data_IF_623170804088
#
_entry.id   IF_623170804088
#
_cell.length_a   1.000
_cell.length_b   1.000
_cell.length_c   1.000
_cell.angle_alpha   90.00
_cell.angle_beta   90.00
_cell.angle_gamma   90.00
#
_symmetry.space_group_name_H-M   'P 1'
#
loop_
_entity.id
_entity.type
_entity.pdbx_description
1 polymer ?
#
# COMPACT_ATOMS: atom_id res chain seq x y z
N UNK A 1 2.91 7.06 -23.50
CA UNK A 1 2.03 7.39 -23.21
C UNK A 1 1.91 8.50 -22.42
N UNK A 2 0.97 9.38 -22.25
CA UNK A 2 0.81 10.65 -21.41
C UNK A 2 0.30 10.46 -19.93
N UNK A 3 1.09 10.53 -19.33
CA UNK A 3 1.27 9.87 -17.57
C UNK A 3 0.48 11.50 -16.94
N UNK A 4 -0.50 10.85 -16.31
CA UNK A 4 -1.62 11.85 -15.27
C UNK A 4 -0.65 12.49 -14.44
N UNK A 5 -0.01 14.01 -14.65
CA UNK A 5 0.28 14.90 -13.35
C UNK A 5 0.02 15.50 -12.31
N UNK A 6 0.06 15.05 -11.72
CA UNK A 6 -0.43 15.76 -9.70
C UNK A 6 0.60 16.33 -9.22
N UNK A 7 0.00 17.34 -8.78
CA UNK A 7 1.14 18.35 -7.86
C UNK A 7 0.97 18.22 -6.25
N UNK A 8 1.63 17.57 -6.06
CA UNK A 8 1.83 17.79 -4.27
C UNK A 8 3.39 18.79 -3.72
N UNK A 9 3.21 19.53 -4.17
CA UNK A 9 4.02 20.47 -3.70
C UNK A 9 4.12 20.77 -2.08
N UNK A 10 4.70 20.70 -1.42
CA UNK A 10 4.18 21.19 0.02
C UNK A 10 3.60 20.36 0.98
N UNK A 11 3.47 19.17 0.24
CA UNK A 11 2.51 18.35 1.26
C UNK A 11 3.39 16.76 1.32
N UNK A 12 3.13 16.71 2.39
CA UNK A 12 4.36 14.95 3.05
C UNK A 12 3.28 14.04 2.96
N UNK A 13 4.01 13.00 2.77
CA UNK A 13 3.57 11.46 2.34
C UNK A 13 3.73 10.61 3.00
N UNK A 14 3.28 9.88 3.95
CA UNK A 14 4.09 8.86 4.68
C UNK A 14 3.49 7.33 3.78
N UNK A 15 5.00 6.69 3.47
CA UNK A 15 4.55 5.61 2.68
C UNK A 15 5.01 4.30 3.78
N UNK A 16 4.02 3.27 4.36
CA UNK A 16 4.66 1.91 5.24
C UNK A 16 4.29 1.04 3.79
N UNK A 17 6.07 0.17 4.46
CA UNK A 17 5.92 -0.63 3.10
C UNK A 17 6.48 -0.18 2.27
N UNK A 18 7.32 0.87 2.20
CA UNK A 18 7.91 1.91 0.72
C UNK A 18 9.53 1.07 1.11
N UNK A 19 9.81 -0.16 1.16
CA UNK A 19 11.08 -0.19 0.82
C UNK A 19 11.28 -1.34 -0.73
N UNK A 20 10.20 -1.13 -0.82
CA UNK A 20 10.09 -2.63 -1.95
C UNK A 20 9.13 -2.39 -3.19
N UNK A 21 8.74 -2.65 -4.33
CA UNK A 21 7.87 -3.27 -4.94
C UNK A 21 6.79 -1.92 -5.18
N UNK A 22 5.46 -1.99 -4.92
CA UNK A 22 4.71 -1.19 -5.03
C UNK A 22 4.68 0.19 -4.17
N UNK A 23 5.12 0.03 -3.21
CA UNK A 23 5.39 1.41 -1.68
C UNK A 23 6.40 1.63 -2.50
N UNK A 24 7.98 1.47 -2.83
CA UNK A 24 9.04 1.71 -3.30
C UNK A 24 8.64 2.60 -4.29
N UNK A 25 7.77 2.12 -5.67
CA UNK A 25 7.49 3.23 -6.97
C UNK A 25 6.17 4.10 -6.23
N UNK A 26 5.57 3.87 -5.20
CA UNK A 26 4.48 4.54 -4.84
C UNK A 26 5.48 6.17 -3.66
N UNK A 27 6.74 5.93 -3.32
CA UNK A 27 7.08 6.78 -2.65
C UNK A 27 8.30 8.21 -3.57
N UNK A 28 8.60 7.16 -4.34
CA UNK A 28 9.64 7.99 -5.62
C UNK A 28 8.42 8.20 -6.68
N UNK A 29 7.37 7.68 -6.76
CA UNK A 29 6.22 8.91 -7.73
C UNK A 29 5.88 10.13 -7.08
N UNK A 30 5.29 9.77 -5.20
CA UNK A 30 4.83 11.17 -4.74
C UNK A 30 6.08 12.08 -4.36
N UNK A 31 7.33 11.67 -4.50
CA UNK A 31 8.47 12.45 -4.60
C UNK A 31 8.55 13.12 -5.95
N UNK A 32 8.39 12.46 -7.21
CA UNK A 32 8.69 12.82 -8.19
C UNK A 32 7.44 14.31 -8.52
N UNK A 33 6.40 13.53 -7.86
CA UNK A 33 5.16 14.69 -7.65
C UNK A 33 5.16 16.03 -7.17
N UNK A 34 6.41 16.36 -5.98
CA UNK A 34 6.89 17.56 -5.56
C UNK A 34 6.54 17.55 -3.87
N UNK A 35 6.32 16.09 -3.40
CA UNK A 35 5.42 15.61 -2.01
C UNK A 35 7.35 15.40 -1.31
N UNK A 36 7.22 16.24 -0.10
CA UNK A 36 8.22 15.37 1.02
C UNK A 36 7.66 13.66 1.40
N UNK A 37 8.97 13.21 1.42
CA UNK A 37 8.65 11.70 1.90
C UNK A 37 8.94 10.71 2.77
N UNK A 38 8.06 10.23 4.06
CA UNK A 38 8.31 9.74 4.93
C UNK A 38 8.15 8.32 4.84
N UNK A 39 9.38 7.23 4.55
CA UNK A 39 9.27 6.13 4.07
C UNK A 39 9.52 4.89 5.64
N UNK A 40 8.70 4.02 5.81
CA UNK A 40 8.96 2.95 6.50
C UNK A 40 8.77 1.56 6.11
N UNK A 41 9.50 0.56 6.53
CA UNK A 41 9.34 -0.71 6.16
C UNK A 41 10.34 -1.69 6.82
N UNK A 42 10.61 -3.02 6.54
CA UNK A 42 11.88 -3.42 7.18
C UNK A 42 12.62 -3.57 5.80
N UNK A 43 13.66 -3.58 5.91
CA UNK A 43 15.19 -3.73 5.36
C UNK A 43 15.88 -1.96 5.01
N UNK A 44 16.56 -2.02 6.03
CA UNK A 44 17.58 -0.25 6.26
C UNK A 44 18.11 -0.23 4.89
N UNK A 45 18.41 -0.79 4.02
CA UNK A 45 19.42 -0.59 3.11
C UNK A 45 19.20 -0.61 2.04
N UNK A 46 17.75 -0.94 1.36
CA UNK A 46 16.81 -1.00 0.59
C UNK A 46 16.04 0.49 0.57
N UNK A 47 15.67 0.74 2.31
CA UNK A 47 15.16 2.02 2.48
C UNK A 47 16.17 3.51 2.28
N UNK A 48 16.91 3.03 2.67
CA UNK A 48 18.52 4.29 2.86
C UNK A 48 18.84 4.22 0.98
N UNK A 49 18.42 2.87 0.52
CA UNK A 49 19.41 3.38 -0.87
C UNK A 49 17.95 4.02 -1.44
N UNK A 50 16.86 4.08 -1.36
CA UNK A 50 15.53 4.93 -2.09
C UNK A 50 15.73 6.09 -1.42
N UNK A 51 16.25 6.41 -0.51
CA UNK A 51 15.89 8.04 0.23
C UNK A 51 17.28 8.53 -0.65
N UNK A 52 18.40 7.78 -0.87
CA UNK A 52 19.38 8.59 -1.62
C UNK A 52 19.22 8.59 -3.37
N UNK A 53 18.40 7.64 -3.66
CA UNK A 53 17.78 7.74 -5.12
C UNK A 53 16.82 9.14 -4.89
N UNK A 54 15.80 9.72 -4.43
CA UNK A 54 15.05 10.41 -4.57
C UNK A 54 15.58 11.95 -4.32
N UNK A 55 16.42 11.60 -2.83
CA UNK A 55 17.51 12.92 -3.01
C UNK A 55 18.10 13.56 -4.26
N UNK A 56 18.79 12.36 -4.61
CA UNK A 56 19.85 12.73 -5.94
C UNK A 56 18.68 13.08 -7.41
N UNK A 57 17.53 12.49 -7.66
CA UNK A 57 16.76 12.75 -8.39
C UNK A 57 15.43 14.29 -7.97
N UNK A 58 15.46 14.03 -6.73
CA UNK A 58 14.55 15.22 -7.10
C UNK A 58 15.14 16.15 -5.51
N UNK A 59 15.64 16.81 -5.68
CA UNK A 59 16.41 17.94 -4.71
C UNK A 59 15.80 19.19 -4.03
N UNK A 60 14.07 19.05 -4.62
CA UNK A 60 13.59 19.68 -3.79
C UNK A 60 12.92 19.28 -3.04
N UNK A 61 12.44 17.97 -2.69
CA UNK A 61 11.79 17.54 -1.66
C UNK A 61 12.55 16.91 -0.89
N UNK A 62 12.14 16.44 0.94
CA UNK A 62 12.59 16.04 1.67
C UNK A 62 12.49 14.30 1.95
N UNK A 63 13.32 13.52 1.64
CA UNK A 63 12.75 12.14 2.13
C UNK A 63 13.53 11.65 3.03
N UNK A 64 13.03 10.85 3.75
CA UNK A 64 13.26 9.87 5.19
C UNK A 64 12.92 8.63 5.25
N UNK A 65 13.94 7.60 5.62
CA UNK A 65 13.22 6.36 5.87
C UNK A 65 13.46 5.70 7.74
N UNK A 66 12.92 5.00 8.26
CA UNK A 66 13.00 4.23 9.53
C UNK A 66 12.42 3.05 9.31
N UNK A 67 13.42 2.25 9.69
CA UNK A 67 12.81 0.70 10.13
C UNK A 67 11.86 0.73 10.40
N UNK A 68 10.54 -0.04 10.42
CA UNK A 68 9.84 -0.44 11.05
C UNK A 68 9.15 -1.55 10.90
N UNK A 69 8.34 -2.48 12.12
CA UNK A 69 7.93 -3.93 12.38
C UNK A 69 6.39 -3.37 12.71
N UNK A 70 5.54 -3.01 11.09
CA UNK A 70 4.30 -2.84 11.35
C UNK A 70 2.85 -3.68 12.34
N UNK A 71 3.59 -4.34 13.07
CA UNK A 71 3.05 -5.00 14.11
C UNK A 71 3.07 -4.65 15.69
N UNK A 72 4.64 -3.88 15.77
CA UNK A 72 4.67 -2.68 16.77
C UNK A 72 4.21 -1.64 17.01
N UNK A 73 3.25 -1.65 18.26
CA UNK A 73 2.64 -0.41 18.07
C UNK A 73 3.47 0.84 18.93
N UNK A 74 4.05 0.65 19.46
CA UNK A 74 4.86 1.56 20.41
C UNK A 74 5.62 2.33 19.49
N UNK A 75 6.41 1.38 18.32
CA UNK A 75 7.27 2.24 17.10
C UNK A 75 6.43 2.54 16.09
N UNK A 76 5.17 2.35 15.49
CA UNK A 76 4.53 2.60 14.80
C UNK A 76 4.05 4.28 15.08
N UNK A 77 4.49 4.42 16.81
CA UNK A 77 3.74 5.53 17.35
C UNK A 77 4.79 6.54 17.37
N UNK A 78 5.91 6.32 17.62
CA UNK A 78 7.23 6.90 17.38
C UNK A 78 7.36 7.12 15.90
N UNK A 79 7.06 6.52 15.19
CA UNK A 79 7.44 6.89 13.79
C UNK A 79 6.34 8.31 13.19
N UNK A 80 5.18 7.91 13.77
CA UNK A 80 4.33 9.13 12.90
C UNK A 80 4.56 10.20 14.17
N UNK A 81 5.24 10.53 14.86
CA UNK A 81 5.45 11.56 16.15
C UNK A 81 6.58 12.53 15.21
N UNK A 82 7.41 11.25 15.10
CA UNK A 82 8.80 11.90 14.52
C UNK A 82 8.82 12.69 12.99
N UNK A 83 7.75 11.94 12.49
CA UNK A 83 7.19 12.18 11.03
C UNK A 83 6.17 14.11 11.28
N UNK A 84 5.72 13.84 11.61
CA UNK A 84 5.15 15.10 12.37
C UNK A 84 5.78 16.29 13.01
N UNK A 85 6.74 16.01 13.93
CA UNK A 85 8.14 16.62 14.12
C UNK A 85 8.60 17.44 12.84
N UNK A 86 8.81 16.39 11.97
CA UNK A 86 10.20 16.93 11.07
C UNK A 86 9.33 17.88 10.09
N UNK A 87 8.36 17.42 9.82
CA UNK A 87 7.41 17.76 8.46
C UNK A 87 6.08 18.90 9.00
N UNK A 88 5.82 19.14 9.87
CA UNK A 88 4.86 19.60 10.63
C UNK A 88 3.17 19.47 10.42
N UNK A 89 3.44 18.76 8.88
CA UNK A 89 1.67 17.89 8.80
C UNK A 89 2.31 16.81 7.66
N UNK A 90 0.69 15.61 7.83
CA UNK A 90 1.10 14.89 7.15
C UNK A 90 -0.71 14.54 6.92
N UNK A 91 -0.14 14.68 5.23
CA UNK A 91 -1.25 14.66 4.12
C UNK A 91 -1.80 13.90 3.47
N UNK A 92 -1.03 13.16 3.56
CA UNK A 92 -1.26 11.47 3.01
C UNK A 92 -0.33 10.24 3.52
N UNK A 93 -1.61 9.37 3.57
CA UNK A 93 -0.85 7.77 4.12
C UNK A 93 -1.04 6.65 3.47
N UNK A 94 0.00 5.87 2.56
CA UNK A 94 -0.51 4.83 2.19
C UNK A 94 0.53 3.61 2.95
N UNK A 95 -0.72 2.75 3.12
CA UNK A 95 -0.58 1.73 4.25
C UNK A 95 -0.70 0.21 3.24
N UNK A 96 0.99 -0.01 2.90
CA UNK A 96 1.38 -1.02 1.92
C UNK A 96 1.95 -2.33 2.51
N UNK A 97 2.44 -1.87 3.76
CA UNK A 97 2.84 -3.42 4.29
C UNK A 97 2.38 -4.42 4.28
N UNK A 98 3.28 -5.99 3.84
CA UNK A 98 1.98 -7.10 3.97
C UNK A 98 2.59 -8.15 3.17
N UNK A 99 2.29 -9.40 3.53
CA UNK A 99 2.98 -10.49 3.28
C UNK A 99 1.92 -11.39 2.39
N UNK A 100 2.15 -12.42 1.53
CA UNK A 100 1.01 -13.49 0.68
C UNK A 100 1.07 -14.63 1.69
N UNK A 101 1.70 -15.05 3.50
CA UNK A 101 1.88 -16.10 3.88
C UNK A 101 1.65 -16.87 3.33
N UNK A 102 2.00 -18.44 3.90
CA UNK A 102 1.90 -19.78 3.59
C UNK A 102 1.07 -20.45 2.79
N UNK A 103 1.13 -20.71 1.61
CA UNK A 103 0.14 -21.33 -0.08
C UNK A 103 -0.31 -22.69 0.73
N UNK A 104 -1.09 -23.40 1.39
CA UNK A 104 -1.91 -24.44 1.62
C UNK A 104 -3.52 -24.67 2.01
N UNK A 105 -3.93 -25.86 1.58
CA UNK A 105 -5.52 -26.39 2.10
C UNK A 105 -5.37 -25.36 3.96
N UNK A 106 -6.32 -24.54 3.90
CA UNK A 106 -6.84 -24.43 5.18
C UNK A 106 -6.26 -25.28 6.31
N UNK A 107 -6.85 -26.38 6.41
CA UNK A 107 -6.93 -27.55 7.61
C UNK A 107 -5.44 -27.99 7.60
N UNK A 108 -4.23 -27.66 6.49
CA UNK A 108 -2.94 -27.45 6.42
C UNK A 108 -2.09 -26.70 7.50
N UNK A 109 -2.74 -24.70 7.61
CA UNK A 109 -2.53 -23.84 8.08
C UNK A 109 -1.99 -23.98 9.68
N UNK A 110 -1.10 -23.86 10.46
CA UNK A 110 -1.23 -23.73 11.65
C UNK A 110 -1.70 -22.14 11.95
N UNK A 111 -1.97 -22.03 13.69
CA UNK A 111 -2.12 -20.68 13.82
C UNK A 111 -1.14 -19.77 13.91
N UNK A 112 -0.16 -19.96 14.33
CA UNK A 112 1.32 -19.03 13.52
C UNK A 112 1.66 -18.68 12.43
N UNK A 113 0.39 -19.56 11.40
CA UNK A 113 0.56 -18.96 9.94
C UNK A 113 -0.52 -18.01 9.71
N UNK A 114 -1.23 -18.21 10.77
CA UNK A 114 -2.92 -17.44 10.68
C UNK A 114 -2.48 -16.02 11.22
N UNK A 115 -1.51 -16.32 12.30
CA UNK A 115 -1.52 -15.07 13.64
C UNK A 115 -0.36 -14.02 12.51
N UNK A 116 0.81 -15.01 11.93
CA UNK A 116 1.78 -13.43 11.40
C UNK A 116 1.08 -12.95 9.88
N UNK A 117 -0.09 -13.66 9.32
CA UNK A 117 -0.77 -12.61 8.14
C UNK A 117 -1.34 -11.64 8.72
N UNK A 118 -2.40 -11.86 9.82
CA UNK A 118 -3.35 -10.82 10.43
C UNK A 118 -2.73 -9.75 11.24
N UNK A 119 -1.52 -10.35 11.76
CA UNK A 119 -0.46 -9.32 12.17
C UNK A 119 -0.22 -8.36 11.39
N UNK A 120 0.62 -8.98 10.46
CA UNK A 120 0.82 -7.90 9.34
C UNK A 120 0.13 -7.17 8.52
N UNK A 121 -0.93 -8.00 7.96
CA UNK A 121 -1.69 -7.46 6.87
C UNK A 121 -2.77 -6.70 7.20
N UNK A 122 -3.50 -7.42 8.37
CA UNK A 122 -4.53 -6.06 9.05
C UNK A 122 -4.22 -5.55 9.86
N UNK A 123 -3.73 -5.93 11.22
CA UNK A 123 -3.39 -5.20 12.54
C UNK A 123 -2.23 -3.74 12.04
N UNK A 124 -1.57 -4.71 11.03
CA UNK A 124 -0.16 -3.13 10.69
C UNK A 124 -1.10 -1.95 10.13
N UNK A 125 -2.24 -2.37 9.44
CA UNK A 125 -3.09 -1.20 8.85
C UNK A 125 -3.97 -0.68 9.69
N UNK A 126 -4.33 -1.08 10.68
CA UNK A 126 -4.97 -0.44 11.47
C UNK A 126 -3.97 0.37 12.73
N UNK A 127 -2.62 -0.32 13.00
CA UNK A 127 -2.02 0.55 13.75
C UNK A 127 -2.03 1.72 12.81
N UNK A 128 -1.23 1.78 11.63
CA UNK A 128 -0.97 2.66 10.32
C UNK A 128 -2.05 3.88 10.54
N UNK A 129 -3.61 3.23 10.20
CA UNK A 129 -4.86 4.50 10.34
C UNK A 129 -4.79 5.14 11.91
N UNK A 130 -4.70 3.99 13.27
CA UNK A 130 -5.15 4.57 14.58
C UNK A 130 -3.75 5.85 14.65
N UNK A 131 -2.61 5.80 14.26
CA UNK A 131 -1.82 6.93 15.01
C UNK A 131 -1.45 7.90 13.75
N UNK A 132 -2.24 7.53 12.44
CA UNK A 132 -2.24 8.92 11.00
C UNK A 132 -3.76 9.67 11.36
N UNK A 133 -4.56 9.08 11.90
CA UNK A 133 -6.29 9.56 12.27
C UNK A 133 -5.83 11.39 12.84
N UNK A 134 -5.69 11.39 14.26
CA UNK A 134 -5.07 12.19 15.17
C UNK A 134 -4.21 13.37 14.45
N UNK A 135 -2.91 12.89 13.80
CA UNK A 135 -2.50 14.06 13.27
C UNK A 135 -2.78 14.83 12.20
N UNK A 136 -3.55 13.87 11.12
CA UNK A 136 -4.53 14.26 9.97
C UNK A 136 -6.07 15.16 10.53
N UNK A 137 -6.61 14.90 11.60
CA UNK A 137 -7.49 15.61 12.23
C UNK A 137 -7.23 17.10 12.64
N UNK A 138 -6.14 16.79 13.40
CA UNK A 138 -5.26 18.22 14.02
C UNK A 138 -4.59 19.22 12.56
N UNK A 139 -4.61 18.29 11.86
CA UNK A 139 -3.91 19.40 10.59
C UNK A 139 -5.53 19.61 9.47
N UNK A 140 -6.50 19.65 10.00
CA UNK A 140 -7.62 19.78 9.05
C UNK A 140 -7.80 18.84 7.80
N UNK A 141 -7.59 17.65 7.98
CA UNK A 141 -8.05 17.10 6.65
C UNK A 141 -6.63 15.90 5.93
N UNK A 142 -7.15 15.12 4.93
CA UNK A 142 -6.31 14.05 4.35
C UNK A 142 -6.42 13.20 3.46
N UNK A 143 -5.31 12.22 3.41
CA UNK A 143 -6.00 11.20 2.11
C UNK A 143 -5.11 9.38 3.17
N UNK A 144 -5.24 8.87 2.75
CA UNK A 144 -5.43 7.50 3.29
C UNK A 144 -5.77 6.51 2.17
N UNK A 145 -4.55 5.51 1.39
CA UNK A 145 -5.05 4.29 0.71
C UNK A 145 -4.38 3.38 1.55
N UNK A 146 -5.30 2.13 1.61
CA UNK A 146 -4.81 1.03 1.85
C UNK A 146 -4.99 0.02 1.03
N UNK A 147 -3.83 -1.07 1.01
CA UNK A 147 -3.26 -2.26 0.23
C UNK A 147 -4.09 -3.13 0.68
N UNK A 148 -4.99 -3.21 -0.08
CA UNK A 148 -5.99 -4.88 -0.59
C UNK A 148 -5.38 -5.84 -1.34
N UNK A 149 -5.85 -6.37 -1.77
CA UNK A 149 -5.83 -7.23 -3.11
C UNK A 149 -6.83 -7.89 -4.05
N UNK A 150 -6.67 -8.16 -5.37
CA UNK A 150 -7.75 -9.04 -6.19
C UNK A 150 -8.12 -10.40 -4.92
N UNK A 151 -7.25 -10.63 -4.03
CA UNK A 151 -7.72 -11.71 -2.83
C UNK A 151 -8.97 -11.28 -1.70
N UNK A 152 -8.69 -9.45 -1.59
CA UNK A 152 -9.79 -8.91 -0.63
C UNK A 152 -10.77 -8.58 -1.54
N UNK A 153 -11.12 -9.24 -2.77
CA UNK A 153 -12.75 -9.14 -3.49
C UNK A 153 -13.09 -10.27 -3.55
N UNK A 154 -12.12 -11.68 -4.08
CA UNK A 154 -12.38 -12.80 -4.45
C UNK A 154 -11.73 -13.67 -3.61
N UNK A 155 -11.81 -15.58 -3.63
CA UNK A 155 -11.69 -16.23 -3.24
C UNK A 155 -10.62 -16.82 -4.06
N UNK A 156 -9.93 -17.61 -3.59
CA UNK A 156 -8.59 -18.06 -4.31
C UNK A 156 -8.17 -19.22 -3.51
N UNK A 157 -8.15 -20.24 -4.01
CA UNK A 157 -7.90 -21.69 -3.38
C UNK A 157 -6.56 -21.55 -2.53
N UNK A 158 -6.04 -22.30 -1.64
CA UNK A 158 -5.09 -22.62 -0.26
C UNK A 158 -4.77 -20.74 0.00
N UNK A 159 -5.21 -19.70 -0.39
CA UNK A 159 -4.72 -18.57 0.31
C UNK A 159 -6.06 -17.81 1.01
N UNK A 160 -6.23 -18.74 2.03
CA UNK A 160 -7.62 -18.33 2.97
C UNK A 160 -7.57 -17.26 3.75
N UNK A 161 -6.18 -17.34 4.35
CA UNK A 161 -6.15 -16.15 5.45
C UNK A 161 -5.65 -15.01 4.83
N UNK A 162 -4.97 -15.06 3.87
CA UNK A 162 -4.83 -13.65 2.84
C UNK A 162 -5.71 -13.33 2.49
N UNK A 163 -7.01 -13.88 1.70
CA UNK A 163 -8.12 -13.53 1.05
C UNK A 163 -8.50 -12.93 2.91
N UNK A 164 -8.67 -13.71 3.58
CA UNK A 164 -9.43 -12.92 4.86
C UNK A 164 -8.91 -11.83 5.45
N UNK A 165 -7.13 -11.62 5.32
CA UNK A 165 -6.81 -10.67 5.75
C UNK A 165 -7.21 -9.07 4.67
N UNK A 166 -7.15 -9.77 3.86
CA UNK A 166 -7.28 -8.48 2.44
C UNK A 166 -9.25 -8.09 2.64
N UNK A 167 -9.80 -9.04 2.74
CA UNK A 167 -11.06 -8.14 2.98
C UNK A 167 -11.76 -7.80 4.14
N UNK A 168 -10.80 -8.16 5.45
CA UNK A 168 -10.73 -7.68 6.34
C UNK A 168 -10.32 -5.84 6.21
N UNK A 169 -9.25 -5.71 5.98
CA UNK A 169 -8.50 -4.20 5.74
C UNK A 169 -9.81 -3.62 4.03
N UNK A 170 -10.52 -3.87 3.99
CA UNK A 170 -11.64 -3.23 3.15
C UNK A 170 -12.47 -3.00 4.24
N UNK A 171 -13.46 -4.10 4.93
CA UNK A 171 -14.32 -3.64 6.19
C UNK A 171 -13.76 -2.63 6.72
N UNK A 172 -12.17 -2.62 7.38
CA UNK A 172 -11.63 -1.04 7.91
C UNK A 172 -12.10 0.65 7.80
N UNK A 173 -11.42 -0.21 6.14
CA UNK A 173 -11.24 1.20 4.71
C UNK A 173 -12.54 1.75 4.72
N UNK A 174 -13.82 1.52 4.71
CA UNK A 174 -15.62 1.38 4.83
C UNK A 174 -15.62 1.99 5.85
N UNK A 175 -15.48 1.53 7.13
CA UNK A 175 -16.09 1.79 8.31
C UNK A 175 -15.24 3.37 8.60
N UNK A 176 -14.07 3.26 8.77
CA UNK A 176 -12.73 4.58 8.90
C UNK A 176 -13.64 5.97 7.60
N UNK A 177 -13.63 5.36 7.17
CA UNK A 177 -14.24 6.15 5.96
C UNK A 177 -15.28 7.02 6.24
N UNK A 178 -16.52 6.18 7.06
CA UNK A 178 -17.51 6.83 7.29
C UNK A 178 -17.60 7.64 8.70
N UNK A 179 -16.43 7.07 9.97
CA UNK A 179 -16.04 8.03 10.31
C UNK A 179 -15.39 9.54 10.59
N UNK A 180 -14.91 9.43 9.67
CA UNK A 180 -14.13 10.92 9.46
C UNK A 180 -14.12 11.69 8.00
N UNK A 181 -15.37 11.04 6.99
CA UNK A 181 -15.61 11.64 5.90
C UNK A 181 -15.95 13.58 6.14
N UNK A 182 -16.93 13.42 7.04
CA UNK A 182 -17.18 15.09 7.70
C UNK A 182 -15.82 15.72 8.07
N UNK A 183 -15.04 15.19 8.37
CA UNK A 183 -13.14 15.62 8.72
C UNK A 183 -12.60 16.28 7.57
N UNK A 184 -12.92 16.10 6.42
CA UNK A 184 -12.15 16.51 5.34
C UNK A 184 -10.80 15.09 5.31
N UNK A 185 -11.29 14.17 5.49
CA UNK A 185 -10.11 13.38 5.40
C UNK A 185 -10.94 11.66 4.55
N UNK A 186 -10.14 11.38 3.47
CA UNK A 186 -11.02 10.42 2.73
C UNK A 186 -9.77 8.80 2.86
N UNK A 187 -11.08 8.05 3.06
CA UNK A 187 -9.63 6.69 3.37
C UNK A 187 -10.67 5.83 2.00
N UNK A 188 -9.81 4.95 1.39
CA UNK A 188 -9.51 4.33 0.26
C UNK A 188 -8.87 3.15 0.24
N UNK A 189 -8.51 2.09 -0.53
CA UNK A 189 -8.54 1.04 -0.52
C UNK A 189 -8.06 0.80 -2.32
N UNK A 190 -6.71 0.11 -2.53
CA UNK A 190 -6.27 -0.54 -4.01
C UNK A 190 -6.40 -1.73 -4.00
N UNK A 191 -7.16 -2.40 -4.77
CA UNK A 191 -6.68 -4.10 -4.46
C UNK A 191 -6.14 -4.76 -6.35
N UNK A 192 -4.93 -4.61 -6.08
CA UNK A 192 -3.73 -4.51 -7.22
C UNK A 192 -4.29 -5.97 -7.34
N UNK A 193 -3.91 -6.46 -8.76
CA UNK A 193 -3.78 -7.89 -9.20
C UNK A 193 -2.26 -8.54 -9.07
N UNK A 194 -2.20 -9.25 -10.24
CA UNK A 194 -0.67 -9.78 -10.56
C UNK A 194 0.37 -8.46 -10.79
N UNK A 195 1.15 -7.82 -9.93
CA UNK A 195 1.81 -6.66 -9.95
C UNK A 195 3.55 -7.66 -10.07
N UNK A 196 4.38 -6.89 -10.90
CA UNK A 196 5.72 -7.42 -11.05
C UNK A 196 6.82 -7.00 -9.57
N UNK A 197 6.58 -7.60 -8.62
CA UNK A 197 7.25 -7.21 -7.51
C UNK A 197 7.91 -7.91 -6.48
N UNK A 198 8.83 -8.05 -5.85
CA UNK A 198 10.18 -9.37 -4.68
C UNK A 198 9.06 -10.37 -4.46
N UNK A 199 7.84 -9.53 -4.00
CA UNK A 199 6.85 -10.73 -3.39
C UNK A 199 5.89 -11.89 -4.31
N UNK A 200 6.10 -11.08 -5.58
CA UNK A 200 5.42 -12.12 -6.42
C UNK A 200 6.21 -13.26 -7.15
N UNK A 201 7.95 -12.59 -7.40
CA UNK A 201 9.03 -13.36 -7.65
C UNK A 201 9.78 -14.11 -7.06
N UNK A 202 9.46 -14.01 -5.50
CA UNK A 202 9.54 -14.91 -4.47
C UNK A 202 8.42 -16.40 -4.06
N UNK A 203 7.18 -15.99 -4.81
CA UNK A 203 6.24 -16.54 -4.34
C UNK A 203 6.12 -18.17 -5.91
N UNK A 204 6.70 -17.58 -7.11
CA UNK A 204 6.93 -18.36 -7.98
C UNK A 204 8.43 -18.62 -8.40
N UNK A 205 9.15 -18.34 -7.18
CA UNK A 205 10.61 -19.04 -7.50
C UNK A 205 11.68 -18.25 -8.51
N UNK A 206 11.03 -17.19 -8.93
CA UNK A 206 11.51 -15.81 -9.61
C UNK A 206 10.71 -15.21 -10.46
N UNK A 207 11.34 -14.35 -11.41
CA UNK A 207 10.67 -13.35 -12.48
C UNK A 207 9.75 -14.19 -13.43
N UNK A 208 11.01 -15.48 -14.27
CA UNK A 208 10.43 -16.55 -15.24
C UNK A 208 9.20 -17.11 -14.68
N UNK A 209 9.40 -18.04 -13.44
CA UNK A 209 8.11 -18.65 -13.03
C UNK A 209 7.08 -17.79 -12.45
N UNK A 210 7.06 -16.62 -12.03
CA UNK A 210 5.73 -15.85 -12.30
C UNK A 210 5.01 -15.32 -13.69
N UNK A 211 5.96 -15.33 -14.53
CA UNK A 211 5.38 -15.19 -15.67
C UNK A 211 4.64 -16.50 -16.46
N UNK A 212 5.35 -17.48 -16.26
CA UNK A 212 4.76 -18.54 -16.94
C UNK A 212 3.27 -18.69 -15.54
N UNK A 213 3.25 -18.70 -14.52
CA UNK A 213 2.05 -19.29 -14.04
C UNK A 213 1.19 -18.34 -13.80
N UNK A 214 1.03 -16.63 -13.98
CA UNK A 214 0.50 -15.93 -13.75
C UNK A 214 -0.32 -15.27 -15.11
N UNK A 215 0.73 -15.11 -16.22
CA UNK A 215 0.14 -14.33 -17.27
C UNK A 215 -0.94 -15.78 -18.33
N UNK A 216 -1.16 -16.93 -18.06
CA UNK A 216 -2.22 -17.31 -18.40
C UNK A 216 -3.29 -17.05 -18.72
N UNK A 217 -3.56 -15.93 -16.94
CA UNK A 217 -4.91 -15.77 -16.55
C UNK A 217 -5.13 -14.66 -16.20
N UNK A 218 -4.24 -13.91 -17.31
CA UNK A 218 -4.66 -12.19 -17.44
C UNK A 218 -4.84 -12.11 -18.64
N UNK A 219 -6.23 -11.35 -18.65
CA UNK A 219 -6.67 -10.87 -19.82
C UNK A 219 -6.10 -9.72 -20.71
N UNK A 220 -5.13 -8.84 -20.19
CA UNK A 220 -4.14 -8.04 -20.78
C UNK A 220 -2.94 -8.51 -21.41
N UNK A 221 -2.42 -9.72 -20.92
CA UNK A 221 -1.63 -10.78 -21.24
C UNK A 221 -0.56 -9.92 -20.97
N UNK A 222 -0.32 -9.48 -19.96
CA UNK A 222 0.98 -8.56 -19.09
C UNK A 222 0.61 -8.81 -17.39
N UNK A 223 1.74 -8.88 -16.45
CA UNK A 223 1.34 -8.23 -15.27
C UNK A 223 2.09 -6.69 -15.36
N UNK A 224 1.60 -6.26 -14.47
CA UNK A 224 1.31 -5.07 -14.05
C UNK A 224 2.92 -4.33 -13.23
N UNK A 225 3.17 -2.83 -14.22
CA UNK A 225 4.56 -2.64 -13.55
C UNK A 225 4.25 -1.85 -11.72
N UNK A 226 5.31 -2.08 -10.81
CA UNK A 226 4.57 -1.17 -10.04
C UNK A 226 4.31 0.12 -9.90
N UNK A 227 4.91 0.43 -10.70
CA UNK A 227 5.16 2.62 -11.42
C UNK A 227 3.04 2.55 -11.46
N UNK A 228 2.22 1.69 -12.32
CA UNK A 228 0.73 1.85 -12.62
C UNK A 228 0.27 1.68 -11.28
N UNK A 229 0.37 1.17 -10.21
CA UNK A 229 -0.13 0.64 -9.21
C UNK A 229 -0.46 2.16 -8.51
N UNK A 230 1.21 2.11 -8.69
CA UNK A 230 1.57 4.06 -7.95
C UNK A 230 0.56 5.12 -8.42
N UNK A 231 0.33 5.04 -9.87
CA UNK A 231 -0.56 6.28 -10.54
C UNK A 231 -1.82 6.24 -9.55
N UNK A 232 -2.18 4.49 -9.76
CA UNK A 232 -3.94 4.62 -8.85
C UNK A 232 -3.67 5.47 -7.27
N UNK A 233 -2.51 5.21 -6.94
CA UNK A 233 -2.45 5.33 -5.22
C UNK A 233 -2.25 7.37 -5.49
N UNK A 234 -1.91 8.15 -6.33
CA UNK A 234 -1.48 9.15 -6.45
C UNK A 234 -2.69 9.64 -6.78
N UNK A 235 -3.73 8.88 -7.53
CA UNK A 235 -4.88 9.50 -8.11
C UNK A 235 -5.85 9.41 -6.65
N UNK A 236 -5.95 8.53 -5.63
CA UNK A 236 -6.50 8.71 -4.81
C UNK A 236 -6.43 9.35 -3.77
N UNK A 237 -5.21 9.81 -3.57
CA UNK A 237 -4.32 10.50 -2.61
C UNK A 237 -5.07 12.06 -3.31
N UNK A 238 -4.95 12.39 -4.44
CA UNK A 238 -5.31 14.13 -4.93
C UNK A 238 -6.29 14.57 -5.27
N UNK A 239 -6.80 15.63 -5.32
CA UNK A 239 -7.94 16.04 -5.47
C UNK A 239 -8.82 15.65 -6.28
N UNK A 240 -8.59 15.38 -7.40
CA UNK A 240 -8.93 14.33 -8.73
C UNK A 240 -9.88 13.64 -7.63
N UNK A 241 -9.21 13.09 -6.60
CA UNK A 241 -10.40 11.95 -6.15
C UNK A 241 -10.93 12.73 -5.12
N UNK A 242 -11.46 14.23 -4.97
CA UNK A 242 -12.45 14.63 -3.42
C UNK A 242 -13.74 14.18 -3.48
N UNK A 243 -14.05 12.87 -4.45
CA UNK A 243 -15.58 12.81 -3.92
C UNK A 243 -15.70 11.29 -3.79
N UNK A 244 -13.89 10.71 -3.68
CA UNK A 244 -13.88 8.95 -3.62
C UNK A 244 -13.42 8.63 -2.09
N UNK A 245 -14.32 8.03 -1.33
CA UNK A 245 -13.97 7.39 0.09
C UNK A 245 -14.95 6.43 0.05
N UNK A 246 -14.11 5.72 1.02
CA UNK A 246 -14.27 3.90 1.63
C UNK A 246 -14.68 3.51 0.20
N UNK A 247 -13.87 3.68 -0.81
CA UNK A 247 -13.92 2.62 -1.91
C UNK A 247 -12.68 1.41 -2.20
N UNK A 248 -13.40 0.43 -2.73
CA UNK A 248 -12.12 -0.42 -2.94
C UNK A 248 -12.16 -0.36 -4.60
N UNK A 249 -10.88 0.08 -5.06
CA UNK A 249 -10.47 0.18 -6.60
C UNK A 249 -10.01 -0.92 -7.11
N UNK A 250 -10.00 -1.95 -7.82
CA UNK A 250 -9.76 -3.04 -8.67
C UNK A 250 -8.61 -2.39 -9.43
N UNK A 251 -7.44 -3.11 -9.79
CA UNK A 251 -6.45 -2.53 -10.46
C UNK A 251 -5.84 -3.58 -10.96
N UNK A 252 -6.27 -4.53 -12.10
CA UNK A 252 -5.86 -5.79 -11.86
C UNK A 252 -5.29 -6.44 -13.70
N UNK A 253 -5.86 -5.58 -14.58
CA UNK A 253 -5.45 -6.12 -15.82
C UNK A 253 -6.55 -7.09 -16.26
N UNK A 254 -8.70 -6.81 -15.55
CA UNK A 254 -9.06 -7.61 -15.91
C UNK A 254 -9.30 -8.48 -15.30
N UNK A 255 -8.82 -9.24 -14.25
CA UNK A 255 -8.50 -10.85 -13.96
C UNK A 255 -9.60 -10.82 -12.87
N UNK A 256 -10.27 -9.54 -12.46
CA UNK A 256 -11.65 -9.96 -11.27
C UNK A 256 -12.73 -10.23 -12.55
N UNK A 257 -12.76 -9.63 -13.79
CA UNK A 257 -14.18 -9.75 -14.56
C UNK A 257 -13.87 -11.35 -15.23
N UNK A 258 -12.27 -11.55 -15.37
CA UNK A 258 -12.47 -12.82 -16.28
C UNK A 258 -12.91 -14.15 -15.61
N UNK A 259 -13.03 -13.61 -14.01
CA UNK A 259 -13.72 -14.85 -13.68
C UNK A 259 -12.21 -15.82 -12.98
N UNK A 260 -12.02 -16.37 -12.19
CA UNK A 260 -10.76 -17.28 -11.91
C UNK A 260 -10.77 -18.39 -13.31
N UNK A 261 -9.89 -18.34 -14.06
CA UNK A 261 -10.28 -19.19 -15.12
C UNK A 261 -10.54 -20.28 -15.42
N UNK A 262 -11.93 -20.70 -16.44
CA UNK A 262 -11.97 -22.04 -16.67
C UNK A 262 -10.46 -22.52 -16.61
#
# INVERSE_FOLDING_TARGET
>A
MTTARYDFSGKTAIVIGGTTGIGRATAFAFAEAGANTVIAGLGTPEGESLVAEITARHPSVTSSFTELDVRDDAAMQRFHAGAKERFGRIDIAFNNAGIPGRTAPMHELSETDFDRIIDINLKGVFLGMKHQLPLMLADGGGAIVNTSSLFGVMGYATTSVYCASKWAVLGLTKSVALEVARKNIRVNAIAPGSTMTPLLTNMFGGEQGARDTVLPSLPMGRIADPSEIAQLVLFLASDAASFITGQAVVIDGGGFVAGAGE
#
